data_IF_081919259512
#
_entry.id   IF_081919259512
#
_cell.length_a   1.000
_cell.length_b   1.000
_cell.length_c   1.000
_cell.angle_alpha   90.00
_cell.angle_beta   90.00
_cell.angle_gamma   90.00
#
_symmetry.space_group_name_H-M   'P 1'
#
loop_
_entity.id
_entity.type
_entity.pdbx_description
1 polymer ?
#
# COMPACT_ATOMS: atom_id res chain seq x y z
N UNK A 1 10.35 22.51 -36.91
CA UNK A 1 11.16 21.64 -36.56
C UNK A 1 10.69 20.30 -35.41
N UNK A 2 10.61 19.36 -36.65
CA UNK A 2 9.96 18.32 -35.83
C UNK A 2 10.32 17.94 -34.80
N UNK A 3 9.67 18.15 -33.50
CA UNK A 3 10.84 17.12 -31.67
C UNK A 3 9.95 15.94 -32.14
N UNK A 4 10.86 15.21 -32.36
CA UNK A 4 11.27 13.70 -32.09
C UNK A 4 10.59 13.63 -30.25
N UNK A 5 8.86 13.03 -30.22
CA UNK A 5 8.80 12.45 -28.97
C UNK A 5 9.54 10.98 -29.04
N UNK A 6 10.87 11.13 -28.01
CA UNK A 6 11.10 9.97 -28.03
C UNK A 6 9.81 9.07 -27.27
N UNK A 7 8.87 8.04 -27.45
CA UNK A 7 8.17 7.53 -26.80
C UNK A 7 9.12 6.50 -26.10
N UNK A 8 9.54 6.54 -24.87
CA UNK A 8 10.21 5.38 -24.21
C UNK A 8 9.53 4.69 -23.55
N UNK A 9 9.54 3.48 -24.90
CA UNK A 9 8.03 2.07 -24.69
C UNK A 9 9.36 1.56 -23.46
N UNK A 10 9.40 1.64 -21.85
CA UNK A 10 9.90 0.67 -21.23
C UNK A 10 8.76 -0.74 -20.82
N UNK A 11 8.66 -1.87 -21.56
CA UNK A 11 8.14 -2.66 -21.19
C UNK A 11 8.50 -3.58 -20.19
N UNK A 12 7.10 -2.54 -18.93
CA UNK A 12 7.52 -3.95 -17.72
C UNK A 12 6.69 -5.01 -17.81
N UNK A 13 7.17 -5.68 -17.61
CA UNK A 13 6.97 -7.22 -17.33
C UNK A 13 5.90 -7.68 -16.03
N UNK A 14 4.64 -6.58 -16.37
CA UNK A 14 3.96 -6.73 -14.96
C UNK A 14 2.96 -8.25 -15.43
N UNK A 15 2.48 -9.30 -14.19
CA UNK A 15 1.90 -10.26 -14.48
C UNK A 15 0.60 -10.39 -14.02
N UNK A 16 -0.33 -11.37 -14.52
CA UNK A 16 -1.93 -11.23 -13.76
C UNK A 16 -1.81 -11.69 -12.57
N UNK A 17 -2.46 -11.58 -11.42
CA UNK A 17 -2.83 -12.60 -10.05
C UNK A 17 -3.27 -13.74 -10.57
N UNK A 18 -2.76 -14.83 -10.12
CA UNK A 18 -3.59 -15.77 -10.34
C UNK A 18 -3.73 -16.88 -8.83
N UNK A 19 -4.65 -16.58 -7.88
CA UNK A 19 -5.11 -17.49 -6.48
C UNK A 19 -5.05 -18.88 -6.64
N UNK A 20 -4.31 -19.26 -6.45
CA UNK A 20 -4.09 -21.27 -6.99
C UNK A 20 -3.10 -21.49 -7.66
N UNK A 21 -2.53 -20.19 -7.99
CA UNK A 21 -0.93 -20.80 -9.18
C UNK A 21 0.03 -20.18 -8.24
N UNK A 22 0.18 -21.24 -7.27
CA UNK A 22 1.34 -21.19 -6.05
C UNK A 22 2.35 -21.39 -6.17
N UNK A 23 2.98 -21.61 -7.56
CA UNK A 23 4.12 -22.09 -8.14
C UNK A 23 4.90 -20.71 -8.95
N UNK A 24 4.04 -19.31 -9.19
CA UNK A 24 3.65 -18.93 -10.44
C UNK A 24 3.98 -18.82 -11.22
N UNK A 25 3.29 -20.08 -11.76
CA UNK A 25 4.10 -20.38 -13.44
C UNK A 25 2.98 -20.25 -14.56
N UNK A 26 2.04 -19.50 -13.92
CA UNK A 26 1.16 -18.95 -14.83
C UNK A 26 -0.24 -19.98 -15.10
N UNK A 27 0.08 -21.44 -14.28
CA UNK A 27 -0.80 -22.63 -14.94
C UNK A 27 -1.55 -23.11 -13.68
N UNK A 28 -2.86 -22.98 -12.93
CA UNK A 28 -3.19 -23.60 -12.16
C UNK A 28 -3.50 -25.29 -12.83
N UNK A 29 -2.73 -26.12 -12.01
CA UNK A 29 -2.65 -27.30 -11.85
C UNK A 29 -2.09 -28.28 -11.37
N UNK A 30 -2.32 -29.49 -11.37
CA UNK A 30 -1.77 -30.25 -10.25
C UNK A 30 -0.52 -29.76 -9.79
N UNK A 31 0.15 -28.70 -9.84
CA UNK A 31 1.66 -28.76 -9.11
C UNK A 31 1.55 -28.02 -7.96
N UNK A 32 0.28 -27.19 -8.57
CA UNK A 32 -0.14 -26.10 -7.05
C UNK A 32 -0.47 -26.80 -6.14
N UNK A 33 -1.45 -28.00 -6.23
CA UNK A 33 -2.02 -28.99 -5.30
C UNK A 33 -1.21 -29.72 -5.00
N UNK A 34 0.09 -29.95 -4.95
CA UNK A 34 1.20 -31.15 -4.60
C UNK A 34 1.58 -29.64 -3.47
N UNK A 35 2.16 -28.58 -3.93
CA UNK A 35 2.48 -27.87 -3.03
C UNK A 35 1.50 -27.14 -1.96
N UNK A 36 0.41 -27.15 -2.22
CA UNK A 36 -0.79 -26.19 -0.84
C UNK A 36 -0.75 -27.73 -0.03
N UNK A 37 -0.46 -28.64 -0.72
CA UNK A 37 -0.60 -30.23 0.44
C UNK A 37 0.38 -30.32 1.28
N UNK A 38 1.82 -29.82 0.44
CA UNK A 38 3.17 -30.55 1.09
C UNK A 38 2.88 -29.20 2.43
N UNK A 39 2.08 -27.83 2.48
CA UNK A 39 1.83 -26.85 3.03
C UNK A 39 1.11 -26.86 4.14
N UNK A 40 0.06 -27.11 3.88
CA UNK A 40 -0.71 -28.28 4.76
C UNK A 40 -0.13 -29.49 5.84
N UNK A 41 0.68 -30.01 5.40
CA UNK A 41 0.93 -31.42 5.95
C UNK A 41 2.88 -30.95 6.84
N UNK A 42 3.39 -29.87 6.29
CA UNK A 42 4.89 -30.01 6.69
C UNK A 42 4.06 -28.20 7.73
N UNK A 43 3.53 -28.01 7.91
CA UNK A 43 3.41 -26.53 8.40
C UNK A 43 4.12 -25.81 8.24
N UNK A 44 4.48 -25.54 6.90
CA UNK A 44 5.27 -24.60 6.56
C UNK A 44 4.20 -22.73 6.11
N UNK A 45 5.16 -22.10 5.91
CA UNK A 45 4.61 -20.88 5.95
C UNK A 45 3.67 -20.71 4.07
N UNK A 46 2.65 -20.44 4.54
CA UNK A 46 1.85 -20.76 3.39
C UNK A 46 1.91 -19.10 2.07
N UNK A 47 2.13 -19.75 1.05
CA UNK A 47 1.68 -18.69 0.55
C UNK A 47 0.09 -17.61 0.64
N UNK A 48 0.41 -16.23 0.15
CA UNK A 48 -1.14 -16.02 0.57
C UNK A 48 -1.79 -16.38 -0.85
N UNK A 49 -1.37 -17.06 -1.95
CA UNK A 49 -2.02 -17.40 -2.91
C UNK A 49 -2.76 -18.83 -2.93
N UNK A 50 -2.28 -19.17 -1.80
CA UNK A 50 -2.54 -20.98 -0.95
C UNK A 50 -4.11 -20.79 -0.40
N UNK A 51 -4.54 -19.87 0.00
CA UNK A 51 -5.77 -19.45 0.61
C UNK A 51 -6.93 -19.34 -0.46
N UNK A 52 -7.09 -19.45 -1.04
CA UNK A 52 -8.06 -20.12 -2.44
C UNK A 52 -9.16 -19.46 -2.47
N UNK A 53 -9.76 -19.82 -1.43
CA UNK A 53 -11.42 -19.77 -0.90
C UNK A 53 -11.77 -18.42 0.09
N UNK A 54 -10.25 -18.05 0.54
CA UNK A 54 -10.38 -16.04 1.00
C UNK A 54 -10.86 -16.70 2.42
N UNK A 55 -10.46 -17.92 2.85
CA UNK A 55 -11.47 -17.70 4.27
C UNK A 55 -10.15 -17.36 5.45
N UNK A 56 -8.94 -17.68 5.39
CA UNK A 56 -8.27 -16.86 6.37
C UNK A 56 -7.54 -18.13 6.89
N UNK A 57 -7.54 -19.65 6.40
CA UNK A 57 -6.97 -21.01 6.65
C UNK A 57 -6.66 -21.60 5.38
N UNK A 58 -5.49 -22.15 5.52
CA UNK A 58 -4.80 -22.82 4.44
C UNK A 58 -5.15 -24.48 4.45
N UNK A 59 -6.72 -25.07 4.09
CA UNK A 59 -6.74 -26.40 4.42
C UNK A 59 -7.31 -27.24 3.47
N UNK A 60 -8.24 -27.95 3.27
CA UNK A 60 -8.74 -28.98 2.32
C UNK A 60 -9.89 -28.60 1.65
N UNK A 61 -10.23 -27.46 2.55
CA UNK A 61 -11.09 -26.81 0.90
C UNK A 61 -10.73 -25.77 0.09
N UNK A 62 -9.34 -25.25 0.43
CA UNK A 62 -8.41 -24.81 -0.72
C UNK A 62 -8.29 -25.77 -2.14
N UNK A 63 -7.47 -26.77 -1.66
CA UNK A 63 -7.27 -28.09 -2.42
C UNK A 63 -8.69 -28.84 -3.01
N UNK A 64 -9.55 -28.51 -2.76
CA UNK A 64 -11.30 -28.90 -3.42
C UNK A 64 -11.39 -27.41 -4.10
N UNK A 65 -11.21 -25.99 -3.95
CA UNK A 65 -11.29 -25.45 -5.02
C UNK A 65 -10.41 -25.22 -6.21
N UNK A 66 -8.61 -25.32 -6.03
CA UNK A 66 -8.01 -25.55 -6.99
C UNK A 66 -8.49 -27.05 -7.80
N UNK A 67 -8.90 -27.99 -7.20
CA UNK A 67 -9.35 -28.80 -8.33
C UNK A 67 -10.42 -28.73 -9.09
N UNK A 68 -11.92 -28.11 -8.36
CA UNK A 68 -12.63 -27.59 -9.08
C UNK A 68 -11.98 -26.79 -10.66
N UNK A 69 -11.20 -25.36 -9.56
CA UNK A 69 -10.69 -24.93 -11.12
C UNK A 69 -9.92 -25.74 -12.11
N UNK A 70 -8.95 -26.63 -12.36
CA UNK A 70 -8.26 -27.42 -12.49
C UNK A 70 -9.63 -28.61 -13.72
N UNK A 71 -10.63 -29.20 -12.68
CA UNK A 71 -11.48 -30.16 -13.84
C UNK A 71 -12.83 -29.70 -14.63
N UNK A 72 -13.22 -28.14 -14.04
CA UNK A 72 -14.08 -27.83 -15.01
C UNK A 72 -13.92 -26.84 -15.53
N UNK A 73 -12.53 -25.81 -15.54
CA UNK A 73 -12.40 -24.60 -16.25
C UNK A 73 -13.62 -23.42 -15.94
N UNK A 74 -13.82 -23.51 -14.99
CA UNK A 74 -14.58 -22.40 -14.10
C UNK A 74 -13.62 -21.18 -14.19
N UNK A 75 -14.05 -19.83 -15.08
CA UNK A 75 -13.38 -18.98 -15.65
C UNK A 75 -12.68 -18.49 -14.67
N UNK A 76 -11.81 -19.11 -13.33
CA UNK A 76 -11.10 -18.46 -12.40
C UNK A 76 -10.24 -17.52 -13.17
N UNK A 77 -10.53 -16.49 -12.48
CA UNK A 77 -9.95 -14.84 -12.94
C UNK A 77 -8.89 -14.81 -12.31
N UNK A 78 -7.28 -15.01 -13.20
CA UNK A 78 -6.16 -14.63 -12.78
C UNK A 78 -7.14 -12.74 -13.03
N UNK A 79 -5.88 -12.15 -11.99
CA UNK A 79 -6.57 -10.74 -11.89
C UNK A 79 -5.66 -9.63 -12.89
N UNK A 80 -5.87 -9.44 -14.03
CA UNK A 80 -4.57 -8.56 -14.55
C UNK A 80 -4.05 -7.21 -13.82
N UNK A 81 -2.87 -6.83 -14.46
CA UNK A 81 -2.65 -5.75 -13.67
C UNK A 81 -3.24 -4.50 -13.98
N UNK A 82 -3.73 -3.69 -13.37
CA UNK A 82 -4.68 -2.23 -13.21
C UNK A 82 -4.52 -1.85 -14.57
N UNK A 83 -5.25 -1.21 -15.39
CA UNK A 83 -4.46 -0.53 -16.74
C UNK A 83 -4.38 0.73 -16.43
N UNK A 84 -3.04 1.78 -16.81
CA UNK A 84 -3.43 2.89 -16.48
C UNK A 84 -3.32 3.71 -17.30
N UNK A 85 -4.00 4.53 -17.36
CA UNK A 85 -4.17 5.70 -18.37
C UNK A 85 -3.69 7.39 -17.98
N UNK A 86 -2.89 8.07 -18.39
CA UNK A 86 -1.78 9.02 -17.98
C UNK A 86 -2.11 10.41 -18.63
N UNK A 87 -2.99 11.16 -18.35
CA UNK A 87 -3.13 12.58 -18.04
C UNK A 87 -1.62 13.88 -17.47
N UNK A 88 -0.40 13.64 -18.22
CA UNK A 88 0.49 14.36 -17.53
C UNK A 88 0.45 15.75 -18.56
N UNK A 89 0.23 16.75 -17.73
CA UNK A 89 0.20 18.07 -17.91
C UNK A 89 1.60 18.66 -18.09
N UNK A 90 2.16 19.55 -19.51
CA UNK A 90 2.92 19.84 -19.98
C UNK A 90 3.39 21.11 -18.79
N UNK A 91 3.16 21.45 -18.18
CA UNK A 91 3.44 22.51 -17.01
C UNK A 91 4.75 22.01 -16.15
N UNK A 92 4.95 20.16 -15.85
CA UNK A 92 5.55 19.61 -15.20
C UNK A 92 6.84 19.58 -16.03
N UNK A 93 8.17 19.70 -15.28
CA UNK A 93 9.34 19.50 -15.96
C UNK A 93 9.96 18.38 -16.60
N UNK A 94 10.47 18.17 -17.50
CA UNK A 94 10.57 16.93 -18.52
C UNK A 94 11.30 15.85 -17.35
N UNK A 95 12.49 16.31 -16.72
CA UNK A 95 13.05 15.07 -15.82
C UNK A 95 12.21 14.99 -14.99
N UNK A 96 11.04 15.65 -14.40
CA UNK A 96 9.97 15.02 -13.32
C UNK A 96 9.04 13.99 -13.94
N UNK A 97 8.60 14.37 -15.15
CA UNK A 97 8.03 13.18 -16.10
C UNK A 97 8.64 12.40 -16.14
N UNK A 98 9.96 12.52 -16.72
CA UNK A 98 10.82 10.61 -16.95
C UNK A 98 10.94 10.25 -15.28
N UNK A 99 10.84 10.98 -14.44
CA UNK A 99 11.27 10.54 -13.29
C UNK A 99 9.78 9.72 -12.85
N UNK A 100 8.62 10.26 -12.72
CA UNK A 100 7.13 9.61 -12.75
C UNK A 100 6.95 8.41 -12.89
N UNK A 101 7.64 8.25 -14.54
CA UNK A 101 7.53 7.17 -14.97
C UNK A 101 8.23 5.84 -14.68
N UNK A 102 9.63 6.43 -14.14
CA UNK A 102 10.46 5.28 -13.30
C UNK A 102 9.85 5.12 -12.00
N UNK A 103 9.43 5.85 -11.32
CA UNK A 103 8.54 5.70 -10.23
C UNK A 103 7.64 4.43 -10.55
N UNK A 104 6.60 4.94 -11.27
CA UNK A 104 5.16 3.85 -11.36
C UNK A 104 5.76 2.72 -11.91
N UNK A 105 6.86 2.63 -12.54
CA UNK A 105 7.33 1.41 -13.68
C UNK A 105 7.63 0.45 -11.92
N UNK A 106 8.86 1.38 -11.26
CA UNK A 106 9.20 0.13 -10.09
C UNK A 106 8.11 0.15 -8.94
N UNK A 107 7.21 0.79 -8.67
CA UNK A 107 6.24 0.31 -8.17
C UNK A 107 5.48 -0.43 -8.42
N UNK A 108 4.77 -0.53 -9.55
CA UNK A 108 4.23 -1.60 -10.57
C UNK A 108 4.57 -2.98 -10.44
N UNK A 109 6.18 -3.08 -10.70
CA UNK A 109 7.03 -3.97 -10.36
C UNK A 109 7.20 -4.78 -9.13
N UNK A 110 7.06 -3.69 -8.01
CA UNK A 110 7.35 -4.13 -6.57
C UNK A 110 5.76 -4.49 -6.06
N UNK A 111 4.88 -3.66 -5.89
CA UNK A 111 3.56 -3.19 -5.41
C UNK A 111 2.32 -3.81 -6.50
N UNK A 112 2.28 -4.80 -7.25
CA UNK A 112 1.49 -4.64 -8.83
C UNK A 112 -0.16 -4.47 -7.89
N UNK A 113 -1.02 -3.67 -8.78
CA UNK A 113 -1.91 -3.81 -8.51
C UNK A 113 -3.17 -4.26 -9.28
N UNK A 114 -3.93 -5.10 -9.08
CA UNK A 114 -4.95 -5.77 -9.92
C UNK A 114 -6.07 -5.75 -10.25
N UNK A 115 -6.68 -5.69 -11.32
CA UNK A 115 -8.19 -5.70 -11.82
C UNK A 115 -9.24 -6.24 -10.97
N UNK A 116 -9.41 -6.14 -9.63
CA UNK A 116 -10.43 -6.94 -8.50
C UNK A 116 -11.69 -5.87 -8.39
N UNK A 117 -11.55 -3.96 -8.56
CA UNK A 117 -12.68 -3.68 -8.24
C UNK A 117 -12.61 -2.69 -8.70
N UNK A 118 -11.32 -1.94 -9.63
CA UNK A 118 -11.11 -1.22 -10.72
C UNK A 118 -10.50 -1.56 -11.81
N UNK A 119 -11.41 -1.58 -13.00
CA UNK A 119 -10.34 -1.70 -14.58
C UNK A 119 -9.72 -1.26 -14.67
N UNK A 120 -9.67 0.04 -14.25
CA UNK A 120 -8.57 1.18 -14.80
C UNK A 120 -8.42 2.24 -14.12
N UNK A 121 -7.31 2.59 -14.07
CA UNK A 121 -6.75 4.00 -12.91
C UNK A 121 -6.03 5.37 -14.43
N UNK A 122 -6.65 6.43 -13.94
CA UNK A 122 -6.61 7.26 -14.44
C UNK A 122 -5.37 8.06 -13.93
N UNK A 123 -4.68 8.16 -14.13
CA UNK A 123 -3.43 9.80 -13.28
C UNK A 123 -3.59 10.43 -14.12
N UNK A 124 -3.97 12.17 -12.82
CA UNK A 124 -3.68 13.16 -13.27
C UNK A 124 -2.53 13.96 -12.66
N UNK A 125 -1.65 14.85 -13.93
CA UNK A 125 -1.20 15.34 -12.53
C UNK A 125 -0.65 16.69 -13.35
N UNK A 126 -0.12 17.66 -12.79
CA UNK A 126 0.12 18.78 -13.13
C UNK A 126 1.29 19.93 -12.46
N UNK A 127 1.52 21.07 -12.21
CA UNK A 127 1.85 22.10 -11.82
C UNK A 127 1.48 23.16 -10.95
N UNK A 128 1.17 23.12 -9.69
CA UNK A 128 0.44 23.95 -9.01
C UNK A 128 0.44 25.86 -9.26
N UNK A 129 1.27 26.23 -10.10
CA UNK A 129 1.79 27.24 -10.89
C UNK A 129 0.83 27.44 -11.95
N UNK A 130 -0.06 26.69 -12.48
CA UNK A 130 -1.07 27.16 -13.54
C UNK A 130 -2.68 26.88 -12.63
N UNK A 131 -3.24 27.49 -13.73
CA UNK A 131 -4.74 26.93 -13.54
C UNK A 131 -5.37 25.40 -13.68
N UNK A 132 -6.10 24.98 -12.90
CA UNK A 132 -6.58 23.50 -13.18
C UNK A 132 -6.77 23.10 -14.55
N UNK A 133 -6.00 22.50 -15.38
CA UNK A 133 -5.88 22.07 -16.10
C UNK A 133 -6.99 21.34 -17.10
N UNK A 134 -7.68 20.28 -16.00
CA UNK A 134 -8.66 19.03 -16.21
C UNK A 134 -10.03 19.43 -15.26
N UNK A 135 -10.85 19.81 -16.44
CA UNK A 135 -12.27 20.22 -16.03
C UNK A 135 -13.05 19.34 -15.38
N UNK A 136 -13.36 19.16 -13.64
CA UNK A 136 -14.29 17.87 -13.01
C UNK A 136 -13.07 17.48 -11.78
N UNK A 137 -12.14 17.65 -12.11
CA UNK A 137 -10.84 17.04 -11.45
C UNK A 137 -10.84 18.27 -10.51
N UNK A 138 -10.45 17.80 -9.31
CA UNK A 138 -10.33 19.07 -8.13
C UNK A 138 -8.38 18.64 -7.34
N UNK A 139 -8.20 20.22 -7.50
CA UNK A 139 -6.44 20.31 -7.12
C UNK A 139 -6.11 19.58 -5.66
N UNK A 140 -4.93 19.38 -5.89
CA UNK A 140 -4.53 18.13 -4.86
C UNK A 140 -3.87 16.76 -4.91
N UNK A 141 -3.23 16.01 -3.73
CA UNK A 141 -3.24 14.99 -4.01
C UNK A 141 -3.63 13.96 -3.57
N UNK A 142 -4.44 12.80 -4.03
CA UNK A 142 -5.06 12.19 -3.54
C UNK A 142 -5.96 10.53 -4.86
N UNK A 143 -5.99 9.52 -4.30
CA UNK A 143 -6.83 8.45 -4.68
C UNK A 143 -8.28 9.00 -4.29
N UNK A 144 -9.12 8.87 -5.62
CA UNK A 144 -10.75 8.66 -5.48
C UNK A 144 -11.54 9.26 -6.89
N UNK A 145 -12.74 9.35 -6.94
CA UNK A 145 -13.56 9.14 -7.96
C UNK A 145 -14.44 7.96 -8.02
N UNK A 146 -15.55 8.33 -7.99
CA UNK A 146 -16.95 7.54 -7.76
C UNK A 146 -17.59 7.89 -9.20
N UNK A 147 -17.84 8.74 -9.90
CA UNK A 147 -18.95 8.97 -10.90
C UNK A 147 -18.09 9.52 -12.02
N UNK A 148 -16.53 9.58 -11.96
CA UNK A 148 -15.50 10.39 -13.31
C UNK A 148 -14.69 9.34 -13.31
N UNK A 149 -15.16 8.17 -12.88
CA UNK A 149 -14.01 6.78 -12.88
C UNK A 149 -12.67 6.84 -11.36
N UNK A 150 -12.19 5.95 -11.41
CA UNK A 150 -10.65 5.71 -9.96
C UNK A 150 -9.58 6.64 -10.60
N UNK A 151 -9.06 7.89 -9.86
CA UNK A 151 -8.08 8.55 -10.14
C UNK A 151 -7.40 8.70 -9.55
N UNK A 152 -6.20 9.00 -9.79
CA UNK A 152 -5.13 9.37 -8.69
C UNK A 152 -4.56 10.47 -9.49
N UNK A 153 -4.76 11.59 -8.36
CA UNK A 153 -4.32 12.95 -8.82
C UNK A 153 -3.46 13.75 -8.09
N UNK A 154 -2.45 14.53 -8.54
CA UNK A 154 -0.94 14.62 -8.63
C UNK A 154 -0.70 16.25 -8.40
N UNK A 155 -1.78 17.17 -8.32
CA UNK A 155 -1.10 18.33 -8.31
C UNK A 155 0.49 18.66 -7.45
N UNK A 156 1.22 18.90 -8.09
CA UNK A 156 2.67 19.10 -7.56
C UNK A 156 2.84 20.84 -7.01
N UNK A 157 3.28 20.71 -6.04
CA UNK A 157 3.51 22.43 -5.46
C UNK A 157 4.61 23.23 -6.33
N UNK A 158 4.39 23.80 -7.41
CA UNK A 158 5.70 24.79 -7.47
C UNK A 158 6.88 25.38 -6.44
N UNK A 159 6.66 25.28 -5.63
CA UNK A 159 7.87 25.30 -4.63
C UNK A 159 8.76 24.30 -4.08
N UNK A 160 8.11 23.09 -4.45
CA UNK A 160 8.95 21.55 -4.13
C UNK A 160 9.89 21.56 -5.57
N UNK A 161 9.64 22.28 -6.90
CA UNK A 161 11.01 22.40 -7.71
C UNK A 161 11.44 23.32 -7.31
N UNK A 162 11.43 24.39 -6.86
CA UNK A 162 12.20 25.83 -6.30
C UNK A 162 13.20 24.96 -5.68
N UNK A 163 13.02 24.12 -4.57
CA UNK A 163 13.46 24.14 -3.29
C UNK A 163 14.00 23.11 -3.51
N UNK A 164 13.54 21.82 -4.31
CA UNK A 164 14.18 20.96 -4.67
C UNK A 164 13.65 19.60 -3.60
N UNK A 165 12.41 19.78 -2.78
CA UNK A 165 11.78 18.43 -2.16
C UNK A 165 11.61 17.57 -2.61
N UNK A 166 11.91 16.87 -1.87
CA UNK A 166 11.78 14.84 -2.29
C UNK A 166 10.25 14.73 -2.42
N UNK A 167 8.88 15.03 -1.61
CA UNK A 167 7.63 14.82 -1.34
C UNK A 167 7.17 15.11 -2.94
N UNK A 168 7.59 15.69 -4.16
CA UNK A 168 7.45 15.70 -5.48
C UNK A 168 7.24 14.49 -6.28
N UNK A 169 8.47 13.30 -5.50
CA UNK A 169 8.57 12.04 -5.35
C UNK A 169 7.68 11.29 -4.64
N UNK A 170 8.19 11.38 -3.68
CA UNK A 170 7.28 10.47 -2.69
C UNK A 170 5.83 10.26 -2.73
N UNK A 171 5.17 11.00 -3.01
CA UNK A 171 3.63 11.10 -2.98
C UNK A 171 3.33 10.64 -4.41
N UNK A 172 4.17 10.04 -5.09
CA UNK A 172 3.89 8.80 -5.84
C UNK A 172 3.58 8.05 -5.55
N UNK A 173 4.65 7.38 -4.82
CA UNK A 173 4.77 6.34 -4.26
C UNK A 173 3.93 6.22 -3.14
N UNK A 174 3.54 7.34 -2.43
CA UNK A 174 2.44 7.21 -1.17
C UNK A 174 1.20 6.88 -2.16
N UNK A 175 0.61 7.62 -2.99
CA UNK A 175 -1.08 7.79 -3.84
C UNK A 175 -1.04 6.25 -4.50
N UNK A 176 0.40 6.01 -4.72
CA UNK A 176 0.20 4.35 -5.63
C UNK A 176 0.18 2.95 -5.12
N UNK A 177 0.64 3.40 -3.35
CA UNK A 177 0.57 2.71 -2.23
C UNK A 177 -1.20 2.39 -1.80
N UNK A 178 -1.75 3.43 -2.04
CA UNK A 178 -3.47 3.31 -1.74
C UNK A 178 -3.81 2.67 -2.84
N UNK A 179 -3.52 2.40 -4.04
CA UNK A 179 -4.07 1.93 -5.06
C UNK A 179 -3.95 0.48 -5.02
N UNK A 180 -2.12 0.03 -4.26
CA UNK A 180 -1.94 -1.02 -4.09
C UNK A 180 -3.06 -1.65 -3.27
N UNK A 181 -3.27 -0.85 -2.18
CA UNK A 181 -4.19 -1.35 -0.89
C UNK A 181 -5.68 -1.51 -1.01
N UNK A 182 -5.72 -0.38 -2.14
CA UNK A 182 -7.37 -0.97 -2.99
C UNK A 182 -7.54 -2.46 -3.36
N UNK A 183 -6.10 -2.68 -3.95
CA UNK A 183 -6.47 -3.96 -4.61
C UNK A 183 -6.40 -4.99 -3.87
N UNK A 184 -5.54 -5.04 -2.71
CA UNK A 184 -5.87 -6.02 -1.99
C UNK A 184 -6.71 -6.31 -1.06
N UNK A 185 -7.50 -5.09 -0.42
CA UNK A 185 -8.59 -4.80 0.61
C UNK A 185 -9.76 -4.70 0.07
N UNK A 186 -10.74 -5.78 -0.16
CA UNK A 186 -12.14 -5.43 -0.89
C UNK A 186 -12.50 -4.35 0.24
N UNK A 187 -12.75 -4.27 1.87
CA UNK A 187 -13.58 -3.39 2.28
C UNK A 187 -13.03 -2.41 2.09
N UNK A 188 -11.77 -1.83 1.80
CA UNK A 188 -11.67 -0.30 1.07
C UNK A 188 -11.98 0.64 0.44
N UNK A 189 -12.70 -0.63 -0.78
CA UNK A 189 -13.71 -0.16 -2.01
C UNK A 189 -14.53 0.48 -1.55
N UNK A 190 -15.47 -0.37 0.01
CA UNK A 190 -17.19 0.46 0.23
C UNK A 190 -17.22 1.93 0.20
N UNK A 191 -18.18 2.40 0.12
CA UNK A 191 -18.59 3.72 0.20
C UNK A 191 -18.14 4.18 1.50
N UNK A 192 -17.20 5.35 1.40
CA UNK A 192 -16.89 6.34 2.75
C UNK A 192 -17.87 7.20 3.31
N UNK A 193 -19.40 7.21 4.25
CA UNK A 193 -19.85 7.86 4.70
C UNK A 193 -20.50 7.12 5.77
N UNK A 194 -20.43 8.25 7.00
CA UNK A 194 -21.17 8.02 8.18
C UNK A 194 -21.01 6.71 8.99
N UNK A 195 -19.34 6.49 9.40
CA UNK A 195 -19.06 4.82 9.84
C UNK A 195 -19.68 3.69 9.41
N UNK A 196 -19.79 3.47 8.65
CA UNK A 196 -19.98 2.08 7.49
C UNK A 196 -19.05 0.81 8.30
N UNK A 197 -19.97 0.16 8.84
CA UNK A 197 -19.15 -1.29 9.43
C UNK A 197 -18.49 -2.17 8.18
N UNK A 198 -18.56 -1.98 7.20
CA UNK A 198 -18.07 -3.03 6.30
C UNK A 198 -17.26 -2.00 5.16
N UNK A 199 -16.77 -1.29 5.94
CA UNK A 199 -15.60 -0.56 5.19
C UNK A 199 -14.73 -0.49 5.77
N UNK A 200 -12.97 -0.14 5.39
CA UNK A 200 -11.82 -0.17 5.98
C UNK A 200 -11.47 1.32 5.82
N UNK A 201 -11.46 1.65 6.93
CA UNK A 201 -10.75 3.20 7.09
C UNK A 201 -10.51 3.78 8.54
N UNK A 202 -9.36 2.91 8.98
CA UNK A 202 -8.42 2.72 10.12
C UNK A 202 -7.23 3.40 9.63
N UNK A 203 -7.72 5.10 9.95
CA UNK A 203 -6.54 5.89 9.55
C UNK A 203 -5.20 5.47 9.38
N UNK A 204 -4.75 5.56 10.85
CA UNK A 204 -3.71 5.33 11.29
C UNK A 204 -2.45 3.91 10.67
N UNK A 205 -3.54 3.36 10.37
CA UNK A 205 -3.30 1.57 9.76
C UNK A 205 -3.25 1.83 7.93
N UNK A 206 -3.83 3.00 7.22
CA UNK A 206 -3.71 3.36 5.88
C UNK A 206 -3.10 4.59 5.93
N UNK A 207 -3.00 5.17 6.00
CA UNK A 207 -2.71 7.16 6.04
C UNK A 207 -0.88 6.36 6.33
N UNK A 208 -0.53 5.94 7.74
CA UNK A 208 0.52 5.84 8.42
C UNK A 208 1.66 4.91 7.75
N UNK A 209 0.76 3.90 7.57
CA UNK A 209 1.32 2.65 6.39
C UNK A 209 1.60 3.30 4.94
N UNK A 210 0.84 4.17 4.29
CA UNK A 210 1.32 4.72 3.01
C UNK A 210 2.78 6.01 2.85
N UNK A 211 2.31 6.59 4.60
CA UNK A 211 3.57 7.79 5.09
C UNK A 211 5.29 6.95 5.01
N UNK A 212 4.54 5.57 5.89
CA UNK A 212 6.16 4.54 6.32
C UNK A 212 6.61 4.36 4.83
N UNK A 213 5.89 3.93 4.03
CA UNK A 213 5.87 3.39 2.64
C UNK A 213 6.75 4.34 2.08
N UNK A 214 6.05 5.14 1.97
CA UNK A 214 6.67 6.57 0.90
C UNK A 214 8.25 6.69 1.15
N UNK A 215 8.38 7.11 2.60
CA UNK A 215 9.67 7.12 3.19
C UNK A 215 10.71 6.34 3.10
N UNK A 216 10.46 4.69 3.25
CA UNK A 216 10.94 3.50 2.61
C UNK A 216 11.51 4.04 1.07
N UNK A 217 10.88 4.40 0.14
CA UNK A 217 10.92 3.92 -1.41
C UNK A 217 11.51 5.10 -1.34
N UNK A 218 11.56 6.59 -1.09
CA UNK A 218 12.72 7.81 -0.97
C UNK A 218 14.24 6.99 -0.28
N UNK A 219 13.97 6.28 0.52
CA UNK A 219 15.51 6.01 1.10
C UNK A 219 15.42 5.12 0.03
N UNK A 220 14.99 4.03 -0.68
CA UNK A 220 16.24 2.85 -0.79
C UNK A 220 16.28 3.14 -2.66
N UNK A 221 15.38 4.19 -3.08
CA UNK A 221 15.40 4.90 -4.41
C UNK A 221 16.41 6.20 -4.79
N UNK A 222 16.70 7.13 -3.40
CA UNK A 222 17.06 8.37 -3.87
C UNK A 222 18.18 8.56 -2.88
N UNK A 223 18.25 7.12 -1.52
CA UNK A 223 19.85 7.31 -0.89
C UNK A 223 19.23 8.68 0.51
N UNK A 224 17.69 9.02 0.58
CA UNK A 224 17.55 10.18 1.14
C UNK A 224 16.82 9.53 2.00
N UNK A 225 16.94 9.71 3.17
CA UNK A 225 15.88 9.74 4.42
C UNK A 225 14.95 10.70 5.02
N UNK A 226 14.01 10.44 4.43
CA UNK A 226 12.62 11.06 4.35
C UNK A 226 12.27 11.39 6.06
N UNK A 227 12.28 10.43 6.78
CA UNK A 227 11.94 10.28 7.85
C UNK A 227 12.79 11.24 8.78
N UNK A 228 14.53 11.52 8.89
CA UNK A 228 14.93 12.24 9.31
C UNK A 228 15.24 13.61 8.79
N UNK A 229 14.50 13.52 7.28
CA UNK A 229 15.46 14.84 6.60
C UNK A 229 13.63 15.58 6.70
N UNK A 230 12.39 15.07 6.39
CA UNK A 230 11.20 15.67 6.58
C UNK A 230 10.55 16.08 7.51
N UNK A 231 9.98 14.67 7.86
CA UNK A 231 8.94 13.83 8.87
C UNK A 231 9.07 14.60 10.32
N UNK A 232 10.84 14.33 10.82
CA UNK A 232 10.84 14.70 12.22
C UNK A 232 10.87 16.16 12.36
N UNK A 233 10.47 16.79 11.37
CA UNK A 233 9.78 18.67 11.68
C UNK A 233 8.49 18.71 12.23
N UNK A 234 7.66 17.87 12.02
CA UNK A 234 6.63 17.64 12.00
C UNK A 234 6.44 16.95 13.56
N UNK A 235 5.42 17.82 14.71
CA UNK A 235 5.27 17.21 16.01
C UNK A 235 4.39 15.92 15.89
N UNK A 236 4.74 15.10 16.57
CA UNK A 236 3.90 13.53 16.81
C UNK A 236 2.90 14.43 18.30
N UNK A 237 1.74 14.23 18.41
CA UNK A 237 0.65 14.88 19.04
C UNK A 237 1.08 13.72 20.18
N UNK A 238 0.97 14.00 21.66
CA UNK A 238 0.44 13.46 22.61
C UNK A 238 -0.49 12.63 22.82
N UNK A 239 -1.28 13.22 22.49
CA UNK A 239 -2.72 11.79 22.24
C UNK A 239 -2.42 10.44 21.50
N UNK A 240 -1.27 10.15 20.85
CA UNK A 240 -0.82 9.05 20.74
C UNK A 240 -0.62 7.99 21.86
N UNK A 241 -0.40 8.57 22.84
CA UNK A 241 -0.29 8.14 24.30
C UNK A 241 -1.11 8.48 25.30
N UNK A 242 -2.66 9.38 25.35
CA UNK A 242 -3.02 9.32 26.02
C UNK A 242 -4.63 9.11 25.66
N UNK A 243 -5.21 9.14 23.84
CA UNK A 243 -6.19 8.50 23.76
C UNK A 243 -5.51 8.06 21.88
N UNK A 244 -5.12 7.15 21.65
CA UNK A 244 -4.44 6.71 20.38
C UNK A 244 -5.67 6.43 19.55
N UNK A 245 -7.06 5.81 19.93
CA UNK A 245 -7.82 5.82 19.22
C UNK A 245 -8.71 6.99 18.46
N UNK A 246 -8.27 8.06 18.42
CA UNK A 246 -8.23 9.29 17.84
C UNK A 246 -8.15 9.05 16.28
N UNK A 247 -6.74 8.76 16.21
CA UNK A 247 -6.17 8.68 14.63
C UNK A 247 -6.42 7.24 14.32
N UNK A 248 -7.41 6.64 14.56
CA UNK A 248 -8.36 5.56 13.83
C UNK A 248 -9.22 6.47 12.74
N UNK A 249 -9.59 7.57 13.09
CA UNK A 249 -10.32 8.25 11.87
C UNK A 249 -9.67 9.60 11.54
N UNK A 250 -10.41 9.84 10.64
CA UNK A 250 -9.76 11.40 10.04
C UNK A 250 -9.96 12.71 10.36
N UNK A 251 -11.20 12.34 11.29
CA UNK A 251 -11.53 13.98 12.48
C UNK A 251 -10.07 14.44 13.24
N UNK A 252 -8.84 13.35 13.35
CA UNK A 252 -7.70 13.80 13.90
C UNK A 252 -7.02 14.16 13.03
N UNK A 253 -7.39 14.47 11.94
CA UNK A 253 -6.82 15.23 10.92
C UNK A 253 -5.58 16.95 11.46
N UNK A 254 -6.44 16.88 11.48
CA UNK A 254 -5.70 18.42 12.81
C UNK A 254 -4.75 18.40 13.59
N UNK A 255 -5.14 17.09 14.26
CA UNK A 255 -3.87 16.74 15.43
C UNK A 255 -2.22 16.19 14.60
N UNK A 256 -2.96 15.55 13.32
CA UNK A 256 -2.01 14.52 12.81
C UNK A 256 -1.19 14.96 11.19
N UNK A 257 -0.80 16.74 11.51
CA UNK A 257 -0.03 16.78 9.97
C UNK A 257 0.85 15.82 9.45
N UNK A 258 1.32 15.74 8.13
CA UNK A 258 1.73 15.03 7.09
C UNK A 258 1.58 13.32 7.89
N UNK A 259 0.66 12.95 8.68
CA UNK A 259 0.14 11.71 9.25
C UNK A 259 1.68 11.39 10.05
N UNK A 260 2.30 12.30 10.34
CA UNK A 260 3.60 11.86 11.25
C UNK A 260 3.25 11.35 12.74
N UNK A 261 1.76 11.39 13.17
CA UNK A 261 1.88 10.28 14.24
C UNK A 261 0.99 9.31 14.01
N UNK A 262 0.38 8.91 12.82
CA UNK A 262 0.04 7.74 12.39
C UNK A 262 0.94 6.96 12.12
N UNK A 263 2.02 7.54 11.81
CA UNK A 263 3.62 7.15 10.98
C UNK A 263 4.58 6.53 12.31
N UNK A 264 4.39 7.56 13.35
CA UNK A 264 4.78 7.03 14.36
C UNK A 264 4.60 5.59 15.29
N UNK A 265 2.87 5.54 14.57
CA UNK A 265 1.97 4.49 15.67
C UNK A 265 2.54 3.04 14.45
N UNK A 266 2.62 3.44 13.24
CA UNK A 266 3.49 1.95 12.29
C UNK A 266 4.82 1.56 12.68
N UNK A 267 5.41 2.59 13.09
CA UNK A 267 6.87 2.30 12.94
C UNK A 267 7.07 1.75 14.19
N UNK A 268 6.18 2.09 15.46
CA UNK A 268 5.87 1.22 16.81
C UNK A 268 5.60 0.31 16.42
N UNK A 269 4.67 -0.27 16.17
CA UNK A 269 3.90 -1.19 15.77
C UNK A 269 4.99 -2.23 15.00
N UNK A 270 5.38 -2.17 14.09
CA UNK A 270 6.88 -2.90 13.43
C UNK A 270 7.81 -3.19 14.79
N UNK A 271 8.38 -2.10 15.27
CA UNK A 271 9.48 -2.58 16.79
C UNK A 271 8.50 -3.84 17.95
N UNK A 272 7.45 -3.53 18.04
CA UNK A 272 6.81 -4.80 18.66
C UNK A 272 6.74 -6.13 18.02
N UNK A 273 6.43 -5.73 16.62
CA UNK A 273 6.43 -7.18 15.81
C UNK A 273 8.01 -7.88 15.63
N UNK A 274 9.29 -6.82 16.27
CA UNK A 274 10.51 -7.37 15.94
C UNK A 274 10.69 -8.02 17.59
N UNK A 275 10.28 -7.24 18.58
CA UNK A 275 10.49 -7.50 19.53
C UNK A 275 9.40 -9.21 20.05
N UNK A 276 8.47 -9.46 19.30
CA UNK A 276 8.07 -10.76 19.27
C UNK A 276 8.95 -11.73 18.73
N UNK A 277 10.20 -11.37 17.98
CA UNK A 277 10.92 -12.35 17.23
C UNK A 277 11.03 -12.03 15.83
N UNK A 278 10.24 -11.42 15.13
CA UNK A 278 10.03 -11.25 13.76
C UNK A 278 11.47 -10.27 12.77
N UNK A 279 11.57 -10.57 11.98
CA UNK A 279 12.96 -9.34 10.81
C UNK A 279 11.91 -8.47 11.22
N UNK A 280 13.06 -7.07 10.86
CA UNK A 280 12.23 -6.09 10.22
C UNK A 280 12.09 -6.07 9.10
N UNK A 281 12.21 -6.71 7.96
CA UNK A 281 11.44 -7.11 6.67
C UNK A 281 10.23 -7.73 6.78
N UNK A 282 10.10 -9.03 7.92
CA UNK A 282 8.59 -9.74 7.92
C UNK A 282 7.99 -8.77 8.58
N UNK A 283 8.57 -7.61 9.89
CA UNK A 283 7.26 -6.37 10.34
C UNK A 283 6.35 -5.68 9.86
N UNK A 284 7.36 -5.27 8.40
CA UNK A 284 7.11 -4.82 7.49
C UNK A 284 6.06 -5.28 6.36
N UNK A 285 6.30 -6.41 6.23
CA UNK A 285 5.63 -7.87 5.27
C UNK A 285 4.04 -7.56 6.02
N UNK A 286 3.85 -7.82 7.32
CA UNK A 286 2.88 -8.42 8.02
C UNK A 286 2.08 -6.72 7.93
N UNK A 287 2.21 -5.64 8.07
CA UNK A 287 1.71 -4.27 8.36
C UNK A 287 1.35 -4.07 6.80
N UNK A 288 2.23 -4.18 5.73
CA UNK A 288 1.83 -3.43 4.28
C UNK A 288 0.89 -4.57 3.20
N UNK A 289 1.30 -5.51 3.44
CA UNK A 289 0.41 -6.86 3.00
C UNK A 289 -0.26 -7.99 3.84
N UNK A 290 0.26 -8.33 4.73
CA UNK A 290 -0.48 -9.33 5.43
C UNK A 290 -1.83 -9.45 5.96
N UNK A 291 -1.68 -8.01 6.26
CA UNK A 291 -2.79 -7.62 7.25
C UNK A 291 -4.11 -6.81 6.36
N UNK A 292 -3.61 -6.40 5.34
CA UNK A 292 -4.34 -5.95 4.26
C UNK A 292 -4.88 -6.93 3.51
N UNK A 293 -4.59 -8.05 3.24
CA UNK A 293 -5.25 -9.19 2.40
C UNK A 293 -6.25 -9.96 3.79
N UNK A 294 -5.99 -9.42 4.70
CA UNK A 294 -7.02 -9.95 4.99
C UNK A 294 -8.74 -9.74 4.91
N UNK A 295 -9.03 -8.82 4.47
CA UNK A 295 -9.99 -8.32 4.08
C UNK A 295 -10.84 -7.70 5.18
N UNK A 296 -10.06 -7.19 6.23
CA UNK A 296 -10.72 -6.70 7.69
C UNK A 296 -11.10 -5.34 6.90
N UNK A 297 -12.40 -4.87 8.40
CA UNK A 297 -13.44 -3.97 7.96
C UNK A 297 -13.89 -3.59 9.37
N UNK A 298 -14.51 -2.17 9.80
CA UNK A 298 -14.41 -1.68 10.76
C UNK A 298 -15.06 -2.37 11.77
N UNK A 299 -16.00 -3.17 11.51
CA UNK A 299 -16.46 -3.42 12.52
C UNK A 299 -15.81 -5.39 13.16
N UNK A 300 -15.08 -5.27 12.47
CA UNK A 300 -14.12 -6.20 12.67
C UNK A 300 -12.33 -6.55 12.58
N UNK A 301 -11.79 -5.32 12.28
CA UNK A 301 -10.58 -5.53 12.08
C UNK A 301 -9.84 -5.23 12.87
N UNK A 302 -10.15 -5.15 14.78
CA UNK A 302 -9.71 -5.57 15.85
C UNK A 302 -9.24 -7.30 15.84
N UNK A 303 -9.93 -7.70 15.36
CA UNK A 303 -9.95 -9.46 15.55
C UNK A 303 -8.96 -10.12 14.73
N UNK A 304 -9.05 -9.44 13.11
CA UNK A 304 -7.79 -9.86 12.16
C UNK A 304 -6.32 -9.11 13.16
N UNK A 305 -6.55 -7.85 14.19
CA UNK A 305 -5.36 -7.39 14.21
C UNK A 305 -4.56 -8.09 15.21
N UNK A 306 -5.20 -8.66 15.93
CA UNK A 306 -4.89 -9.69 17.01
C UNK A 306 -4.22 -10.72 16.23
N UNK A 307 -4.87 -11.78 15.22
CA UNK A 307 -4.76 -12.69 14.22
C UNK A 307 -3.51 -12.62 13.53
N UNK A 308 -3.31 -11.70 12.89
CA UNK A 308 -2.07 -10.92 12.61
C UNK A 308 -0.93 -10.72 13.67
N UNK A 309 -1.20 -9.71 14.21
CA UNK A 309 0.06 -9.41 14.96
C UNK A 309 0.44 -9.84 16.10
N UNK A 310 -0.23 -11.02 16.95
CA UNK A 310 -0.23 -11.71 18.10
C UNK A 310 -0.59 -10.46 19.35
N UNK A 311 -1.20 -9.50 19.43
CA UNK A 311 -1.41 -8.56 20.48
C UNK A 311 -2.49 -7.84 20.35
N UNK A 312 -3.31 -7.62 21.25
CA UNK A 312 -4.50 -6.23 20.45
C UNK A 312 -4.57 -5.25 20.71
N UNK A 313 -5.18 -4.43 19.84
CA UNK A 313 -4.74 -3.26 19.63
C UNK A 313 -4.88 -2.26 21.06
N UNK A 314 -5.98 -2.97 22.06
CA UNK A 314 -5.40 -2.14 23.57
C UNK A 314 -4.00 -2.60 24.35
N UNK A 315 -3.27 -3.56 23.63
CA UNK A 315 -2.12 -4.13 24.12
C UNK A 315 -1.26 -3.28 23.22
N UNK A 316 -1.26 -2.95 22.03
CA UNK A 316 -0.55 -1.86 21.50
C UNK A 316 -0.88 -0.40 21.67
N UNK A 317 -1.89 -0.31 21.98
CA UNK A 317 -1.83 1.32 22.52
C UNK A 317 -1.25 1.43 23.98
N UNK A 318 -1.67 0.64 24.58
CA UNK A 318 -1.05 0.60 26.01
C UNK A 318 1.33 0.89 25.87
N UNK A 319 1.48 -0.37 24.59
CA UNK A 319 2.99 -0.24 24.27
C UNK A 319 3.11 0.99 24.34
N UNK A 320 2.60 1.44 23.19
CA UNK A 320 3.04 3.17 22.47
C UNK A 320 3.84 3.69 23.33
N UNK A 321 3.24 3.88 24.67
CA UNK A 321 3.90 4.97 25.91
C UNK A 321 4.91 4.56 26.30
N UNK A 322 5.49 3.36 25.95
CA UNK A 322 6.91 3.27 26.56
C UNK A 322 8.55 3.27 25.40
N UNK A 323 7.72 4.01 24.06
CA UNK A 323 8.46 4.24 23.27
C UNK A 323 8.62 6.22 23.54
N UNK A 324 10.22 6.85 23.33
CA UNK A 324 10.02 7.96 23.57
C UNK A 324 9.22 8.46 22.48
N UNK A 325 8.43 9.89 22.34
CA UNK A 325 7.79 10.54 21.52
C UNK A 325 8.55 10.93 20.55
N UNK A 326 9.45 10.62 19.50
CA UNK A 326 10.03 11.10 18.87
C UNK A 326 10.60 10.01 17.62
N UNK A 327 10.46 10.54 16.31
CA UNK A 327 10.73 9.53 15.02
C UNK A 327 12.52 8.91 15.44
N UNK A 328 13.14 9.28 15.79
CA UNK A 328 14.78 9.05 16.06
C UNK A 328 14.65 7.69 16.29
N UNK A 329 13.88 6.89 17.21
CA UNK A 329 14.03 5.91 18.34
C UNK A 329 13.25 4.49 17.31
N UNK A 330 12.42 4.66 16.69
CA UNK A 330 11.83 4.12 15.90
C UNK A 330 11.63 3.70 14.39
N UNK A 331 12.49 4.65 13.90
CA UNK A 331 12.97 4.50 12.53
C UNK A 331 13.13 3.43 12.06
N UNK A 332 13.08 2.40 10.46
CA UNK A 332 13.55 1.20 10.23
C UNK A 332 15.34 1.45 10.45
N UNK A 333 15.68 0.92 9.90
CA UNK A 333 17.34 0.16 9.67
C UNK A 333 17.35 0.82 8.14
N UNK A 334 18.78 1.36 8.46
CA UNK A 334 18.63 1.97 6.47
C UNK A 334 19.25 1.88 5.19
N UNK A 335 19.40 0.17 5.91
CA UNK A 335 19.52 -0.73 4.83
C UNK A 335 18.14 -1.50 4.89
N UNK A 336 17.08 -1.52 5.46
CA UNK A 336 15.57 -2.02 4.56
C UNK A 336 15.59 -1.82 3.52
N UNK A 337 14.72 -3.24 2.75
CA UNK A 337 14.67 -3.33 1.23
C UNK A 337 13.57 -3.84 1.78
N UNK A 338 12.52 -2.73 0.43
CA UNK A 338 11.31 -2.97 -0.29
C UNK A 338 11.08 -4.10 -0.93
N UNK A 339 12.23 -4.48 -1.71
CA UNK A 339 12.00 -6.01 -2.19
C UNK A 339 12.24 -6.81 -1.55
N UNK A 340 12.66 -6.94 -0.10
CA UNK A 340 12.59 -8.09 0.70
C UNK A 340 11.35 -8.07 1.68
N UNK A 341 10.63 -6.64 1.99
CA UNK A 341 9.72 -6.63 2.21
C UNK A 341 8.41 -7.37 1.62
N UNK A 342 8.19 -7.23 0.20
CA UNK A 342 7.42 -7.88 -0.97
C UNK A 342 8.01 -8.91 -1.31
N UNK A 343 8.89 -9.63 -1.39
CA UNK A 343 9.22 -10.77 -1.56
C UNK A 343 8.52 -12.47 -1.46
#
# INVERSE_FOLDING_TARGET
MNKLIASLIVFSLIYPLCPGDVNEDYTINIQDVIIIVNEIIDDVESNYLSDVNDDGDVDILDIITIINIILYNDEYLCLDPINITYNIHNSLPLEWIAEFYIIIENLSDLIPAYQNYYDELTVYAWNSNVEDPYPGIQGGTYIGGADEGFNMVLEINQMEFEWDHMHRYSVIAHEYFHVYQLSINEAMNQPNGGYNPNTFSIKWLIEGAATTFESMYIQNYYNYNYFLNDLIYTEIDESVYSNPNIFEDYSSNSLDINYTSSTFMVLVLAKELMNLGHSEEDAFKMIFEEFMLTGAKNSDWQNYFIATFGFSVNEFYDSIQTYPLNLENVIPSSSISLQQIFN
#
